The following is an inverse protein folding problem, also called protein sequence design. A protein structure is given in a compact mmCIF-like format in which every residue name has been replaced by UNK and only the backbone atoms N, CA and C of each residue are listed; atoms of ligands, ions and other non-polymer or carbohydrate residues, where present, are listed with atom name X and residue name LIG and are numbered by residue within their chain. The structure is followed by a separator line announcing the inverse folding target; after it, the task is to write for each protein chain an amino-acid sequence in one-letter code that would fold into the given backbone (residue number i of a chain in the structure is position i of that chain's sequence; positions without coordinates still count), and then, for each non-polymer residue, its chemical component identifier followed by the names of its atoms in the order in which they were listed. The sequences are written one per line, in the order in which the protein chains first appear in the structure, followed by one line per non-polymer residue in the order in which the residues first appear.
data_IF_083650614897
#
_entry.id   IF_083650614897
#
_cell.length_a   1.000
_cell.length_b   1.000
_cell.length_c   1.000
_cell.angle_alpha   90.00
_cell.angle_beta   90.00
_cell.angle_gamma   90.00
#
_symmetry.space_group_name_H-M   'P 1'
#
loop_
_entity.id
_entity.type
_entity.pdbx_description
1 polymer ?
#
# COMPACT_ATOMS: atom_id res chain seq x y z
N UNK A 1 19.40 20.84 29.21
CA UNK A 1 18.80 19.64 28.34
C UNK A 1 16.98 19.70 28.59
N UNK A 2 16.76 20.68 27.78
CA UNK A 2 15.77 21.17 27.30
C UNK A 2 14.32 20.36 26.67
N UNK A 3 13.43 19.40 27.61
CA UNK A 3 12.41 18.48 26.86
C UNK A 3 11.45 19.44 26.35
N UNK A 4 11.66 19.42 25.12
CA UNK A 4 11.19 19.76 24.28
C UNK A 4 9.65 18.19 23.49
N UNK A 5 8.83 17.69 24.30
CA UNK A 5 8.04 17.22 24.54
C UNK A 5 6.85 17.53 24.03
N UNK A 6 7.08 17.31 22.83
CA UNK A 6 5.69 16.97 21.94
C UNK A 6 4.62 17.74 22.35
N UNK A 7 4.65 18.65 21.61
CA UNK A 7 2.98 19.80 21.72
C UNK A 7 2.32 19.36 20.07
N UNK A 8 2.97 18.57 19.42
CA UNK A 8 1.67 18.16 17.96
C UNK A 8 0.67 16.58 18.54
N UNK A 9 0.46 16.37 19.53
CA UNK A 9 0.45 15.07 19.72
C UNK A 9 -1.49 14.69 19.42
N UNK A 10 -2.39 15.89 18.80
CA UNK A 10 -3.47 15.54 18.65
C UNK A 10 -3.99 15.92 17.21
N UNK A 11 -3.37 17.15 16.83
CA UNK A 11 -3.80 17.17 15.35
C UNK A 11 -2.57 16.20 14.81
N UNK A 12 -1.32 15.97 14.76
CA UNK A 12 -0.56 14.71 14.12
C UNK A 12 -1.09 13.33 13.87
N UNK A 13 -1.72 13.02 15.33
CA UNK A 13 -2.92 12.10 15.06
C UNK A 13 -3.72 12.09 14.26
N UNK A 14 -4.51 13.47 14.34
CA UNK A 14 -5.34 13.41 13.73
C UNK A 14 -5.05 13.37 11.77
N UNK A 15 -4.06 14.21 11.60
CA UNK A 15 -3.44 14.25 9.97
C UNK A 15 -3.10 12.81 10.02
N UNK A 16 -2.06 12.32 10.77
CA UNK A 16 -2.16 10.74 10.27
C UNK A 16 -2.86 9.66 10.11
N UNK A 17 -4.20 9.71 10.84
CA UNK A 17 -5.15 8.66 10.93
C UNK A 17 -6.30 9.11 9.27
N UNK A 18 -6.34 10.90 8.87
CA UNK A 18 -6.61 10.99 7.72
C UNK A 18 -5.94 10.19 6.55
N UNK A 19 -4.54 10.30 7.17
CA UNK A 19 -3.80 9.87 6.27
C UNK A 19 -3.31 8.48 6.13
N UNK A 20 -3.21 7.64 7.15
CA UNK A 20 -3.23 6.14 7.61
C UNK A 20 -3.55 5.27 6.14
N UNK A 21 -4.27 5.53 5.43
CA UNK A 21 -4.75 4.60 4.46
C UNK A 21 -4.02 5.08 2.87
N UNK A 22 -3.72 6.12 2.88
CA UNK A 22 -2.74 6.59 2.41
C UNK A 22 -1.03 6.18 2.30
N UNK A 23 -1.00 6.25 3.78
CA UNK A 23 0.42 5.85 4.02
C UNK A 23 0.36 3.93 3.64
N UNK A 24 -0.30 3.85 4.21
CA UNK A 24 -0.84 1.77 4.27
C UNK A 24 -0.27 2.03 2.90
N UNK A 25 -1.39 2.73 2.13
CA UNK A 25 -1.05 2.21 0.75
C UNK A 25 0.38 2.80 0.23
N UNK A 26 0.94 3.28 0.25
CA UNK A 26 2.47 3.48 0.13
C UNK A 26 3.26 2.34 0.20
N UNK A 27 3.34 2.19 1.59
CA UNK A 27 3.85 0.77 2.54
C UNK A 27 3.89 -0.39 1.58
N UNK A 28 3.05 -0.50 1.22
CA UNK A 28 2.39 -1.87 0.58
C UNK A 28 2.74 -2.07 -0.54
N UNK A 29 2.75 -0.70 -1.52
CA UNK A 29 3.60 -0.79 -2.84
C UNK A 29 4.80 -0.74 -2.72
N UNK A 30 5.55 -0.44 -1.79
CA UNK A 30 7.13 -0.31 -1.70
C UNK A 30 7.69 -1.71 -1.25
N UNK A 31 6.66 -2.36 -0.44
CA UNK A 31 7.11 -3.65 -0.02
C UNK A 31 6.58 -4.85 -1.28
N UNK A 32 5.41 -4.62 -1.54
CA UNK A 32 5.10 -5.67 -2.68
C UNK A 32 6.69 -5.67 -4.40
N UNK A 33 7.06 -3.98 -4.51
CA UNK A 33 7.93 -3.84 -5.48
C UNK A 33 9.04 -4.48 -4.96
N UNK A 34 9.27 -4.44 -3.96
CA UNK A 34 10.87 -4.98 -3.62
C UNK A 34 10.70 -6.65 -3.42
N UNK A 35 9.51 -7.26 -2.78
CA UNK A 35 9.02 -8.80 -3.15
C UNK A 35 9.16 -8.97 -4.20
N UNK A 36 8.70 -8.76 -5.35
CA UNK A 36 9.02 -9.21 -6.61
C UNK A 36 10.23 -8.81 -7.00
N UNK A 37 10.74 -7.72 -6.82
CA UNK A 37 12.27 -7.71 -7.18
C UNK A 37 13.25 -8.75 -6.95
N UNK A 38 13.56 -8.98 -5.41
CA UNK A 38 14.52 -9.27 -5.01
C UNK A 38 14.40 -11.07 -4.07
N UNK A 39 12.89 -11.24 -3.91
CA UNK A 39 12.85 -12.30 -2.71
C UNK A 39 12.27 -13.21 -3.49
N UNK A 40 11.39 -12.54 -4.46
CA UNK A 40 9.98 -14.04 -5.19
C UNK A 40 10.47 -14.88 -6.14
N UNK A 41 10.00 -15.84 -5.89
CA UNK A 41 10.56 -17.52 -6.71
C UNK A 41 9.82 -17.27 -8.24
N UNK A 42 9.75 -18.24 -8.97
CA UNK A 42 9.26 -18.28 -9.54
C UNK A 42 7.86 -18.61 -9.60
N UNK A 43 7.31 -19.95 -8.92
CA UNK A 43 6.33 -19.83 -8.22
C UNK A 43 5.52 -19.10 -8.09
N UNK A 44 5.86 -18.09 -6.82
CA UNK A 44 5.52 -16.46 -6.78
C UNK A 44 5.50 -15.84 -7.34
N UNK A 45 6.00 -15.86 -8.80
CA UNK A 45 5.59 -14.72 -9.56
C UNK A 45 5.01 -15.29 -10.81
N UNK A 46 4.27 -16.63 -10.78
CA UNK A 46 3.45 -17.00 -11.54
C UNK A 46 2.01 -17.11 -10.59
N UNK A 47 1.73 -17.16 -9.98
CA UNK A 47 1.04 -17.24 -8.75
C UNK A 47 0.45 -15.60 -8.84
N UNK A 48 1.23 -14.43 -8.38
CA UNK A 48 1.20 -13.21 -8.35
C UNK A 48 0.58 -12.23 -10.55
N UNK A 49 0.92 -13.33 -11.29
CA UNK A 49 0.57 -12.59 -12.51
C UNK A 49 -0.95 -13.06 -12.59
N UNK A 50 -1.51 -14.22 -11.94
CA UNK A 50 -3.16 -14.98 -11.98
C UNK A 50 -3.48 -13.79 -10.92
N UNK A 51 -3.41 -13.86 -10.00
CA UNK A 51 -4.16 -12.09 -9.16
C UNK A 51 -3.89 -11.39 -9.15
N UNK A 52 -2.61 -10.64 -10.70
CA UNK A 52 -2.67 -9.13 -10.81
C UNK A 52 -3.49 -9.30 -11.84
N UNK A 53 -4.10 -10.79 -13.40
CA UNK A 53 -4.89 -10.25 -14.36
C UNK A 53 -6.01 -10.61 -13.77
N UNK A 54 -6.81 -11.16 -12.56
CA UNK A 54 -7.80 -11.39 -11.90
C UNK A 54 -8.12 -9.38 -11.60
N UNK A 55 -7.23 -9.16 -10.91
CA UNK A 55 -7.33 -7.94 -9.91
C UNK A 55 -8.09 -7.07 -11.33
N UNK A 56 -6.97 -6.65 -12.61
CA UNK A 56 -7.07 -5.85 -13.64
C UNK A 56 -8.51 -6.10 -14.08
N UNK A 57 -9.32 -7.59 -14.65
CA UNK A 57 -10.27 -7.41 -15.08
C UNK A 57 -11.64 -6.91 -14.33
N UNK A 58 -11.32 -6.69 -12.93
CA UNK A 58 -12.48 -6.78 -11.78
C UNK A 58 -12.18 -4.92 -12.17
N UNK A 59 -11.29 -4.28 -12.58
CA UNK A 59 -11.40 -2.49 -12.72
C UNK A 59 -11.96 -2.27 -13.67
N UNK A 60 -10.96 -3.66 -15.07
CA UNK A 60 -11.82 -3.12 -16.60
C UNK A 60 -12.95 -3.41 -16.46
N UNK A 61 -13.72 -4.03 -15.81
CA UNK A 61 -15.44 -4.54 -15.43
C UNK A 61 -15.90 -3.78 -15.26
N UNK A 62 -15.38 -3.21 -13.65
CA UNK A 62 -16.15 -1.88 -13.08
C UNK A 62 -16.31 -0.25 -13.84
N UNK A 63 -15.16 -0.30 -14.75
CA UNK A 63 -14.81 0.78 -15.49
C UNK A 63 -16.07 0.75 -16.60
N UNK A 64 -16.40 -0.36 -16.95
CA UNK A 64 -17.49 -0.36 -18.10
C UNK A 64 -19.05 -0.62 -17.72
N UNK A 65 -19.26 0.05 -16.60
CA UNK A 65 -20.29 -0.55 -15.63
C UNK A 65 -20.98 0.91 -15.20
N UNK A 66 -20.05 1.90 -15.39
CA UNK A 66 -20.02 3.39 -14.43
C UNK A 66 -20.10 3.90 -16.06
#
# INVERSE_FOLDING_TARGET
MGENKNLQTEANKKWQEKNRERTRYLRNRSTARGFVKKQATLEDLQELKELIKEREELIKGKRRLL
#
